data_IF_106826134618
#
_entry.id   IF_106826134618
#
_cell.length_a   1.000
_cell.length_b   1.000
_cell.length_c   1.000
_cell.angle_alpha   90.00
_cell.angle_beta   90.00
_cell.angle_gamma   90.00
#
_symmetry.space_group_name_H-M   'P 1'
#
loop_
_entity.id
_entity.type
_entity.pdbx_description
1 polymer ?
#
# COMPACT_ATOMS: atom_id res chain seq x y z
N UNK A 1 39.37 -49.38 5.94
CA UNK A 1 39.34 -48.19 7.49
C UNK A 1 40.02 -47.12 7.06
N UNK A 2 39.44 -46.02 6.31
CA UNK A 2 39.63 -44.77 6.20
C UNK A 2 41.23 -44.06 7.11
N UNK A 3 41.80 -44.42 6.34
CA UNK A 3 42.91 -42.91 7.69
C UNK A 3 42.75 -41.66 7.97
N UNK A 4 43.17 -41.73 9.28
CA UNK A 4 42.88 -40.39 10.48
C UNK A 4 42.61 -38.75 9.33
N UNK A 5 43.96 -38.87 9.08
CA UNK A 5 44.58 -37.90 8.14
C UNK A 5 43.02 -37.53 6.38
N UNK A 6 43.35 -38.76 5.95
CA UNK A 6 42.25 -38.67 4.88
C UNK A 6 40.93 -38.51 5.14
N UNK A 7 40.14 -38.95 6.64
CA UNK A 7 38.88 -38.70 7.29
C UNK A 7 38.78 -37.04 7.46
N UNK A 8 39.93 -36.42 7.75
CA UNK A 8 40.31 -35.00 8.10
C UNK A 8 39.96 -34.49 6.67
N UNK A 9 40.70 -34.79 5.82
CA UNK A 9 40.55 -34.02 4.54
C UNK A 9 39.69 -34.01 3.65
N UNK A 10 38.61 -34.84 3.80
CA UNK A 10 37.24 -35.74 3.04
C UNK A 10 36.32 -34.54 4.16
N UNK A 11 36.44 -34.05 5.32
CA UNK A 11 35.67 -33.45 6.04
C UNK A 11 35.77 -31.76 5.63
N UNK A 12 36.74 -31.28 5.54
CA UNK A 12 36.82 -30.08 5.27
C UNK A 12 36.35 -29.74 3.79
N UNK A 13 36.79 -30.79 3.05
CA UNK A 13 36.15 -30.68 1.19
C UNK A 13 34.79 -30.26 1.54
N UNK A 14 34.35 -31.39 2.35
CA UNK A 14 32.79 -31.18 2.41
C UNK A 14 32.25 -30.05 2.74
N UNK A 15 32.97 -29.56 3.95
CA UNK A 15 33.01 -28.20 4.29
C UNK A 15 32.77 -26.80 3.70
N UNK A 16 33.58 -27.75 2.45
CA UNK A 16 33.97 -26.29 1.78
C UNK A 16 33.00 -26.25 0.72
N UNK A 17 32.42 -26.93 0.44
CA UNK A 17 31.69 -27.65 -0.25
C UNK A 17 30.25 -26.71 0.13
N UNK A 18 29.83 -27.28 0.77
CA UNK A 18 28.39 -26.51 1.47
C UNK A 18 28.59 -24.85 1.23
N UNK A 19 29.72 -24.82 1.51
CA UNK A 19 29.51 -23.21 2.31
C UNK A 19 29.47 -22.44 0.46
N UNK A 20 30.54 -23.01 -0.09
CA UNK A 20 30.15 -22.70 -1.94
C UNK A 20 28.42 -22.97 -2.52
N UNK A 21 28.02 -23.92 -2.43
CA UNK A 21 27.14 -24.24 -2.55
C UNK A 21 25.32 -23.46 -1.90
N UNK A 22 25.61 -23.25 -0.36
CA UNK A 22 24.78 -22.07 0.08
C UNK A 22 25.23 -20.70 -0.26
N UNK A 23 26.51 -20.06 -0.40
CA UNK A 23 26.59 -18.84 -1.26
C UNK A 23 25.97 -18.61 -2.50
N UNK A 24 26.05 -19.62 -3.70
CA UNK A 24 25.82 -19.94 -4.84
C UNK A 24 24.29 -19.68 -4.61
N UNK A 25 23.26 -20.35 -4.01
CA UNK A 25 22.33 -20.58 -3.68
C UNK A 25 21.78 -19.70 -3.20
N UNK A 26 22.32 -18.65 -2.10
CA UNK A 26 21.62 -17.68 -1.39
C UNK A 26 22.06 -16.54 -2.35
N UNK A 27 22.84 -16.15 -3.11
CA UNK A 27 22.76 -14.78 -4.18
C UNK A 27 21.92 -15.56 -5.35
N UNK A 28 21.64 -16.55 -5.99
CA UNK A 28 21.05 -16.68 -6.93
C UNK A 28 19.46 -16.58 -6.43
N UNK A 29 19.13 -16.72 -5.09
CA UNK A 29 17.62 -16.44 -4.56
C UNK A 29 17.15 -14.83 -4.52
N UNK A 30 18.61 -14.33 -3.90
CA UNK A 30 18.53 -12.47 -3.60
C UNK A 30 18.65 -11.89 -5.21
N UNK A 31 19.28 -12.59 -6.21
CA UNK A 31 18.98 -11.96 -7.49
C UNK A 31 17.13 -12.39 -7.83
N UNK A 32 16.45 -13.22 -7.85
CA UNK A 32 15.81 -13.86 -8.83
C UNK A 32 14.41 -12.93 -7.70
N UNK A 33 14.60 -12.43 -6.36
CA UNK A 33 13.54 -11.74 -5.85
C UNK A 33 14.03 -10.17 -5.51
N UNK A 34 15.63 -9.84 -5.43
CA UNK A 34 15.42 -8.74 -5.68
C UNK A 34 14.84 -7.23 -6.21
N UNK A 35 13.72 -7.38 -6.84
CA UNK A 35 12.49 -6.58 -7.07
C UNK A 35 10.71 -7.27 -6.89
N UNK A 36 10.97 -8.49 -6.30
CA UNK A 36 9.86 -9.23 -6.23
C UNK A 36 9.08 -9.34 -4.43
N UNK A 37 7.66 -8.73 -4.42
CA UNK A 37 7.54 -9.34 -2.92
C UNK A 37 6.90 -9.87 -3.08
N UNK A 38 6.67 -11.20 -2.10
CA UNK A 38 5.86 -11.99 -1.98
C UNK A 38 4.86 -11.63 -1.29
N UNK A 39 3.70 -11.75 -1.74
CA UNK A 39 2.22 -11.08 -1.42
C UNK A 39 1.45 -12.30 -1.16
N UNK A 40 0.38 -11.93 -0.47
CA UNK A 40 -0.43 -13.26 -0.67
C UNK A 40 -1.19 -13.05 -2.13
N UNK A 41 -2.09 -14.12 -2.19
CA UNK A 41 -2.65 -13.93 -3.73
C UNK A 41 -4.07 -12.74 -3.44
N UNK A 42 -4.83 -12.70 -2.62
CA UNK A 42 -5.78 -11.62 -1.98
C UNK A 42 -5.54 -10.31 -2.22
N UNK A 43 -4.10 -9.88 -1.36
CA UNK A 43 -3.26 -8.77 -1.36
C UNK A 43 -3.16 -8.32 -3.18
N UNK A 44 -2.72 -9.34 -4.02
CA UNK A 44 -2.31 -9.31 -5.15
C UNK A 44 -3.27 -8.55 -6.06
N UNK A 45 -4.62 -9.67 -6.02
CA UNK A 45 -5.93 -9.05 -6.51
C UNK A 45 -5.96 -7.72 -6.23
N UNK A 46 -6.19 -7.24 -5.20
CA UNK A 46 -6.71 -5.72 -4.30
C UNK A 46 -6.14 -5.04 -5.11
N UNK A 47 -4.36 -4.88 -4.99
CA UNK A 47 -3.77 -4.47 -5.76
C UNK A 47 -4.20 -4.32 -7.43
N UNK A 48 -4.20 -5.32 -8.03
CA UNK A 48 -4.42 -5.43 -9.56
C UNK A 48 -6.07 -4.96 -9.93
N UNK A 49 -7.00 -4.69 -9.18
CA UNK A 49 -8.17 -4.33 -9.09
C UNK A 49 -8.03 -2.43 -9.32
N UNK A 50 -6.93 -2.51 -8.48
CA UNK A 50 -6.66 -0.58 -8.29
C UNK A 50 -5.73 -0.11 -8.96
N UNK A 51 -5.38 -0.68 -9.94
CA UNK A 51 -3.88 -0.33 -10.85
C UNK A 51 -4.26 0.51 -12.02
N UNK A 52 -5.63 0.42 -12.50
CA UNK A 52 -6.03 1.66 -12.97
C UNK A 52 -6.35 2.86 -12.42
N UNK A 53 -6.26 2.95 -11.19
CA UNK A 53 -6.34 4.06 -10.36
C UNK A 53 -5.11 4.66 -9.83
N UNK A 54 -4.02 3.61 -9.53
CA UNK A 54 -2.70 4.16 -9.65
C UNK A 54 -2.00 4.29 -10.81
N UNK A 55 -2.05 3.97 -12.19
CA UNK A 55 -1.79 4.31 -13.47
C UNK A 55 -2.32 6.05 -13.61
N UNK A 56 -3.61 6.37 -13.32
CA UNK A 56 -4.07 7.51 -13.39
C UNK A 56 -3.51 8.57 -12.18
N UNK A 57 -3.45 7.79 -10.83
CA UNK A 57 -2.98 9.27 -10.23
C UNK A 57 -1.61 9.35 -10.39
N UNK A 58 -0.72 8.78 -11.38
CA UNK A 58 1.04 9.07 -11.50
C UNK A 58 0.78 9.36 -12.72
N UNK A 59 -0.40 9.52 -13.43
CA UNK A 59 -0.12 9.99 -15.01
C UNK A 59 -0.20 11.36 -14.27
N UNK A 60 -1.59 11.96 -13.58
CA UNK A 60 -1.88 13.46 -12.83
C UNK A 60 -0.69 13.67 -12.18
N UNK A 61 0.05 13.53 -11.56
CA UNK A 61 0.98 13.64 -10.78
C UNK A 61 2.13 14.09 -11.25
N UNK A 62 2.68 13.39 -12.45
CA UNK A 62 3.69 13.64 -13.35
C UNK A 62 3.01 14.77 -14.60
N UNK A 63 2.03 15.03 -14.88
CA UNK A 63 1.94 16.02 -15.86
C UNK A 63 1.03 16.47 -15.58
N UNK A 64 0.26 17.15 -14.31
CA UNK A 64 -0.18 18.16 -14.11
C UNK A 64 0.54 19.69 -13.70
N UNK A 65 0.65 20.58 -14.20
CA UNK A 65 1.26 21.97 -14.05
C UNK A 65 2.01 22.45 -13.14
N UNK A 66 0.95 21.97 -11.84
CA UNK A 66 0.94 22.37 -10.69
C UNK A 66 1.52 21.61 -9.39
N UNK A 67 2.11 22.40 -8.17
CA UNK A 67 2.21 21.34 -7.08
C UNK A 67 0.77 20.33 -6.74
N UNK A 68 0.69 19.07 -6.89
CA UNK A 68 -0.70 18.66 -6.03
C UNK A 68 -0.38 17.95 -4.61
N UNK A 69 -1.04 17.92 -4.06
CA UNK A 69 -1.21 17.41 -2.73
C UNK A 69 -1.60 15.92 -3.05
N UNK A 70 -1.33 15.07 -2.64
CA UNK A 70 -1.44 13.61 -2.96
C UNK A 70 -2.34 13.02 -1.73
N UNK A 71 -2.65 13.69 -0.52
CA UNK A 71 -3.68 13.22 0.28
C UNK A 71 -4.94 13.86 -0.10
N UNK A 72 -4.75 15.33 -1.19
CA UNK A 72 -6.49 15.39 -1.89
C UNK A 72 -6.98 14.78 -2.65
N UNK A 73 -5.97 14.02 -3.44
CA UNK A 73 -6.43 13.35 -4.45
C UNK A 73 -6.79 12.07 -3.78
N UNK A 74 -6.34 11.54 -3.30
CA UNK A 74 -6.68 10.05 -2.23
C UNK A 74 -8.10 10.48 -1.58
N UNK A 75 -8.16 11.31 -0.90
CA UNK A 75 -9.78 12.16 -0.10
C UNK A 75 -10.74 12.16 -1.28
N UNK A 76 -10.35 12.64 -3.09
CA UNK A 76 -11.04 12.57 -4.11
C UNK A 76 -11.60 11.41 -4.48
N UNK A 77 -10.69 10.81 -4.62
CA UNK A 77 -11.01 8.92 -4.79
C UNK A 77 -11.43 8.63 -4.30
N UNK A 78 -11.70 8.36 -2.85
CA UNK A 78 -12.84 7.96 -1.89
C UNK A 78 -14.10 8.39 -1.83
N UNK A 79 -13.72 9.77 -1.94
CA UNK A 79 -15.14 9.96 -2.26
C UNK A 79 -16.22 10.01 -3.78
N UNK A 80 -14.81 9.93 -4.68
CA UNK A 80 -15.68 9.16 -5.95
C UNK A 80 -16.27 7.57 -5.91
N UNK A 81 -14.91 6.86 -5.24
CA UNK A 81 -15.99 5.74 -5.32
C UNK A 81 -17.35 5.49 -4.28
N UNK A 82 -18.01 6.61 -3.41
CA UNK A 82 -18.83 6.61 -2.92
C UNK A 82 -19.95 7.15 -3.50
N UNK A 83 -19.52 8.12 -4.53
CA UNK A 83 -20.32 8.79 -5.57
C UNK A 83 -20.99 7.87 -6.67
N UNK A 84 -20.03 6.93 -6.23
CA UNK A 84 -19.98 5.90 -7.95
C UNK A 84 -20.94 4.71 -7.63
N UNK A 85 -21.73 5.03 -6.47
CA UNK A 85 -23.35 4.04 -5.58
C UNK A 85 -24.16 4.72 -6.55
N UNK A 86 -24.17 5.82 -6.99
CA UNK A 86 -24.89 6.75 -7.64
C UNK A 86 -26.72 6.78 -6.99
N UNK A 87 -26.45 6.88 -5.39
CA UNK A 87 -27.35 6.65 -4.83
C UNK A 87 -26.83 8.62 -3.67
N UNK A 88 -27.72 9.59 -3.89
CA UNK A 88 -27.53 10.67 -3.36
C UNK A 88 -27.49 11.07 -1.66
N UNK A 89 -27.57 9.70 -1.10
CA UNK A 89 -27.48 9.51 0.62
C UNK A 89 -26.17 8.77 0.64
N UNK A 90 -25.12 8.14 -0.21
CA UNK A 90 -23.92 7.54 0.08
C UNK A 90 -22.84 8.23 -0.08
N UNK A 91 -22.45 9.37 0.79
CA UNK A 91 -21.44 10.10 0.30
C UNK A 91 -20.24 9.31 1.74
N UNK A 92 -19.19 10.13 1.19
CA UNK A 92 -17.56 10.04 2.01
C UNK A 92 -17.79 11.26 2.70
N UNK A 93 -17.09 11.38 4.13
CA UNK A 93 -17.51 12.46 4.92
C UNK A 93 -15.45 12.06 5.37
N UNK A 94 -14.93 13.01 5.78
CA UNK A 94 -13.61 13.06 6.30
C UNK A 94 -14.03 13.11 7.77
N UNK A 95 -13.46 13.36 8.80
CA UNK A 95 -13.51 13.25 10.23
C UNK A 95 -14.12 14.86 10.49
N UNK A 96 -13.63 16.09 9.96
CA UNK A 96 -13.91 17.11 10.14
C UNK A 96 -15.47 17.65 9.57
N UNK A 97 -15.88 16.79 7.98
CA UNK A 97 -17.17 16.93 7.54
C UNK A 97 -18.35 16.17 8.79
N UNK A 98 -17.83 14.96 9.04
CA UNK A 98 -18.60 13.96 9.55
C UNK A 98 -18.86 14.78 10.94
N UNK A 99 -18.13 15.50 12.20
CA UNK A 99 -18.32 16.32 12.82
C UNK A 99 -19.48 17.41 12.93
N UNK A 100 -18.98 18.22 11.82
CA UNK A 100 -20.41 19.38 11.17
C UNK A 100 -21.60 18.54 11.18
N UNK A 101 -21.44 17.59 10.53
CA UNK A 101 -22.66 16.92 10.18
C UNK A 101 -23.35 16.55 10.74
N UNK A 102 -22.80 15.77 12.22
CA UNK A 102 -23.41 15.17 13.22
C UNK A 102 -24.37 16.51 13.99
N UNK A 103 -23.14 17.89 13.75
CA UNK A 103 -24.04 18.74 15.07
C UNK A 103 -24.75 18.99 13.82
N UNK A 104 -25.59 19.04 12.99
CA UNK A 104 -26.40 19.41 12.32
C UNK A 104 -27.62 18.67 12.36
N UNK A 105 -27.17 17.36 12.70
CA UNK A 105 -28.27 16.11 12.22
C UNK A 105 -28.92 16.11 13.57
N UNK A 106 -27.86 16.26 15.27
CA UNK A 106 -28.48 15.92 16.29
C UNK A 106 -29.36 17.75 16.72
N UNK A 107 -28.74 18.84 15.72
CA UNK A 107 -29.78 19.78 15.94
C UNK A 107 -29.28 21.17 17.14
N UNK A 108 -27.88 20.27 17.99
CA UNK A 108 -27.63 20.83 18.98
C UNK A 108 -26.28 21.94 18.30
N UNK A 109 -27.43 22.88 18.37
CA UNK A 109 -26.53 24.94 17.74
C UNK A 109 -26.15 25.20 18.82
N UNK A 110 -24.75 25.17 19.45
CA UNK A 110 -24.74 26.41 20.19
C UNK A 110 -24.55 27.65 19.72
N UNK A 111 -25.62 28.58 19.52
CA UNK A 111 -25.49 29.62 18.92
C UNK A 111 -25.60 30.93 19.66
N UNK A 112 -25.18 31.88 19.15
CA UNK A 112 -24.50 33.08 19.96
C UNK A 112 -26.25 34.19 19.90
N UNK A 113 -27.32 33.52 19.17
CA UNK A 113 -28.99 34.44 19.10
C UNK A 113 -28.77 34.86 17.87
N UNK A 114 -27.82 35.18 17.12
CA UNK A 114 -27.86 35.67 16.06
C UNK A 114 -28.64 35.58 14.52
N UNK A 115 -29.89 35.98 14.13
CA UNK A 115 -30.72 35.43 13.19
C UNK A 115 -30.35 36.32 11.95
N UNK A 116 -29.75 36.10 10.98
CA UNK A 116 -29.46 36.12 9.59
C UNK A 116 -30.32 36.07 8.68
N UNK A 117 -31.51 37.19 8.93
CA UNK A 117 -32.54 37.61 7.33
C UNK A 117 -31.91 37.98 5.99
N UNK A 118 -32.11 37.73 5.00
CA UNK A 118 -32.04 37.82 3.81
C UNK A 118 -32.62 39.50 3.71
#
# INVERSE_FOLDING_TARGET
MISKKRAIALTIAAVLLTNVITFVVSNSVSIAFKDKFIVSKEDYQNLKDFNKLFEEKDKIMYYYVDKLDENKLVEGAVRGLAQGVGDPYTVYWDPDEYTANMVQTEGEYAGVGLVVEP
#
